data_IF_061689552889
#
_entry.id   IF_061689552889
#
_cell.length_a   1.000
_cell.length_b   1.000
_cell.length_c   1.000
_cell.angle_alpha   90.00
_cell.angle_beta   90.00
_cell.angle_gamma   90.00
#
_symmetry.space_group_name_H-M   'P 1'
#
loop_
_entity.id
_entity.type
_entity.pdbx_description
1 polymer ?
#
# COMPACT_ATOMS: atom_id res chain seq x y z
N UNK A 1 12.83 -29.17 -11.92
CA UNK A 1 12.14 -28.11 -12.64
C UNK A 1 10.83 -27.32 -11.87
N UNK A 2 10.72 -27.59 -10.50
CA UNK A 2 9.60 -26.77 -9.62
C UNK A 2 10.00 -25.29 -9.39
N UNK A 3 11.33 -24.97 -8.95
CA UNK A 3 11.86 -23.83 -8.51
C UNK A 3 11.95 -22.72 -9.41
N UNK A 4 11.61 -23.04 -10.57
CA UNK A 4 12.21 -21.75 -11.52
C UNK A 4 10.83 -21.30 -12.40
N UNK A 5 9.54 -21.50 -11.85
CA UNK A 5 8.60 -21.18 -12.05
C UNK A 5 7.87 -20.19 -10.78
N UNK A 6 8.83 -20.46 -9.78
CA UNK A 6 8.23 -19.47 -8.62
C UNK A 6 9.30 -18.39 -8.84
N UNK A 7 10.62 -18.74 -9.10
CA UNK A 7 11.70 -17.80 -9.06
C UNK A 7 11.73 -16.38 -10.10
N UNK A 8 11.10 -17.72 -11.69
CA UNK A 8 10.75 -16.28 -12.75
C UNK A 8 9.99 -15.26 -12.46
N UNK A 9 8.88 -14.85 -11.70
CA UNK A 9 7.93 -13.84 -11.52
C UNK A 9 8.77 -12.75 -10.37
N UNK A 10 9.71 -13.56 -9.74
CA UNK A 10 10.57 -12.41 -8.73
C UNK A 10 11.84 -11.90 -9.80
N UNK A 11 11.81 -12.67 -10.42
CA UNK A 11 13.00 -12.15 -10.88
C UNK A 11 12.55 -10.96 -12.44
N UNK A 12 11.23 -11.36 -12.95
CA UNK A 12 10.45 -10.72 -13.49
C UNK A 12 10.27 -9.25 -12.69
N UNK A 13 9.90 -9.06 -11.49
CA UNK A 13 9.47 -8.10 -10.78
C UNK A 13 10.58 -7.49 -10.16
N UNK A 14 11.82 -7.93 -10.07
CA UNK A 14 12.81 -7.23 -9.49
C UNK A 14 13.54 -6.55 -10.90
N UNK A 15 13.34 -7.03 -12.02
CA UNK A 15 13.54 -5.97 -13.71
C UNK A 15 12.80 -5.55 -13.46
N UNK A 16 11.88 -5.15 -13.81
CA UNK A 16 10.70 -4.09 -14.07
C UNK A 16 11.13 -3.16 -12.67
N UNK A 17 11.30 -3.48 -11.60
CA UNK A 17 11.33 -2.66 -10.11
C UNK A 17 12.62 -2.03 -11.10
N UNK A 18 13.90 -2.49 -11.42
CA UNK A 18 15.23 -1.95 -11.74
C UNK A 18 15.00 -1.45 -13.07
N UNK A 19 14.28 -1.42 -13.83
CA UNK A 19 14.20 -1.05 -15.38
C UNK A 19 13.21 0.33 -14.89
N UNK A 20 11.74 0.20 -14.28
CA UNK A 20 11.29 1.54 -13.26
C UNK A 20 12.03 2.34 -12.91
N UNK A 21 12.86 1.68 -12.23
CA UNK A 21 14.03 3.00 -11.17
C UNK A 21 15.01 3.29 -12.63
N UNK A 22 15.39 2.65 -13.36
CA UNK A 22 16.51 3.12 -14.16
C UNK A 22 15.38 4.32 -15.17
N UNK A 23 14.52 3.88 -15.42
CA UNK A 23 13.68 5.06 -16.04
C UNK A 23 13.37 6.07 -15.62
N UNK A 24 12.96 6.12 -14.45
CA UNK A 24 12.86 7.26 -13.12
C UNK A 24 14.65 8.03 -13.01
N UNK A 25 15.50 7.21 -12.59
CA UNK A 25 16.68 7.58 -13.38
C UNK A 25 17.32 8.62 -14.03
N UNK A 26 16.81 8.51 -15.26
CA UNK A 26 17.20 9.03 -16.68
C UNK A 26 16.14 10.09 -16.99
N UNK A 27 14.96 10.31 -16.88
CA UNK A 27 14.06 11.27 -16.86
C UNK A 27 14.13 12.59 -15.66
N UNK A 28 15.39 12.27 -15.06
CA UNK A 28 15.13 13.03 -13.30
C UNK A 28 15.25 14.77 -14.07
N UNK A 29 15.57 14.94 -15.06
CA UNK A 29 15.93 16.37 -15.31
C UNK A 29 14.43 16.74 -15.56
N UNK A 30 13.34 16.31 -16.13
CA UNK A 30 11.81 16.89 -15.80
C UNK A 30 11.19 17.08 -14.35
N UNK A 31 11.35 15.76 -13.05
CA UNK A 31 10.87 16.15 -12.28
C UNK A 31 11.52 16.56 -11.11
N UNK A 32 11.88 18.19 -11.22
CA UNK A 32 12.48 18.82 -10.14
C UNK A 32 11.95 18.92 -9.11
N UNK A 33 12.41 18.23 -7.95
CA UNK A 33 11.59 18.18 -6.22
C UNK A 33 11.12 19.17 -5.87
N UNK A 34 12.29 20.30 -6.51
CA UNK A 34 12.61 21.91 -5.36
C UNK A 34 11.31 22.65 -6.04
N UNK A 35 10.53 22.23 -7.47
CA UNK A 35 9.54 22.94 -7.50
C UNK A 35 8.09 22.39 -7.26
N UNK A 36 7.99 20.93 -7.10
CA UNK A 36 6.97 20.41 -6.48
C UNK A 36 6.56 20.73 -4.80
N UNK A 37 8.31 20.88 -4.61
CA UNK A 37 8.29 21.10 -2.79
C UNK A 37 7.95 22.56 -2.84
N UNK A 38 7.71 23.48 -3.95
CA UNK A 38 7.38 25.07 -3.70
C UNK A 38 5.95 25.11 -3.86
N UNK A 39 4.92 24.59 -5.19
CA UNK A 39 4.03 24.50 -5.05
C UNK A 39 3.25 23.74 -3.91
N UNK A 40 3.57 22.82 -3.39
CA UNK A 40 3.16 21.97 -2.06
C UNK A 40 3.04 23.48 -1.09
N UNK A 41 4.30 23.98 -0.90
CA UNK A 41 4.25 25.30 0.27
C UNK A 41 3.53 26.17 -0.44
N UNK A 42 3.42 26.79 -0.98
CA UNK A 42 2.33 27.68 -2.00
C UNK A 42 0.91 27.63 -2.13
N UNK A 43 0.50 25.96 -1.90
CA UNK A 43 -0.68 25.72 -1.69
C UNK A 43 -0.80 26.04 0.43
N UNK A 44 -0.14 25.96 1.40
CA UNK A 44 -0.43 26.86 2.71
C UNK A 44 -1.12 25.85 2.99
N UNK A 45 -2.17 25.91 4.05
CA UNK A 45 -3.38 24.58 4.53
C UNK A 45 -3.80 24.01 3.96
N UNK A 46 -3.88 23.90 2.50
CA UNK A 46 -4.45 22.93 1.65
C UNK A 46 -3.47 22.14 0.84
N UNK A 47 -2.78 21.99 1.29
CA UNK A 47 -1.38 21.10 0.72
C UNK A 47 -1.77 19.65 1.29
N UNK A 48 -2.04 19.57 2.62
CA UNK A 48 -2.43 18.01 3.06
C UNK A 48 -3.95 17.51 2.74
N UNK A 49 -4.97 18.59 2.36
CA UNK A 49 -5.81 18.60 1.68
C UNK A 49 -5.99 18.04 -0.01
N UNK A 50 -5.45 18.65 -0.38
CA UNK A 50 -4.93 18.47 -1.77
C UNK A 50 -4.64 16.73 -2.13
N UNK A 51 -3.65 17.05 -1.14
CA UNK A 51 -2.76 15.65 -0.88
C UNK A 51 -3.69 14.27 -0.75
N UNK A 52 -4.91 13.99 0.01
CA UNK A 52 -5.82 13.36 0.44
C UNK A 52 -6.46 12.90 -0.49
N UNK A 53 -7.35 14.01 -0.98
CA UNK A 53 -7.36 14.09 -2.58
C UNK A 53 -7.21 13.27 -3.36
N UNK A 54 -6.43 13.73 -4.04
CA UNK A 54 -5.54 13.16 -5.22
C UNK A 54 -5.29 11.73 -4.59
N UNK A 55 -4.98 11.36 -3.52
CA UNK A 55 -4.39 10.04 -3.60
C UNK A 55 -5.57 9.18 -3.31
N UNK A 56 -6.67 9.60 -2.99
CA UNK A 56 -7.73 8.85 -3.00
C UNK A 56 -8.91 8.82 -3.92
N UNK A 57 -8.77 10.13 -5.21
CA UNK A 57 -9.25 9.61 -6.39
C UNK A 57 -8.21 8.67 -7.68
N UNK A 58 -6.96 8.81 -7.14
CA UNK A 58 -5.85 7.68 -7.59
C UNK A 58 -5.81 6.71 -7.42
N UNK A 59 -5.84 6.24 -6.06
CA UNK A 59 -6.90 4.91 -5.69
C UNK A 59 -7.82 4.06 -6.34
N UNK A 60 -8.87 5.11 -6.78
CA UNK A 60 -10.01 5.15 -7.97
C UNK A 60 -9.51 4.19 -9.46
N UNK A 61 -8.58 5.08 -9.82
CA UNK A 61 -8.14 5.74 -11.14
C UNK A 61 -6.78 4.34 -11.25
N UNK A 62 -6.77 3.51 -10.37
CA UNK A 62 -5.64 2.25 -10.09
C UNK A 62 -4.32 2.79 -10.15
N UNK A 63 -4.14 4.18 -9.88
CA UNK A 63 -2.58 4.50 -9.92
C UNK A 63 -1.98 4.04 -8.89
N UNK A 64 -0.48 3.17 -8.80
CA UNK A 64 0.39 3.07 -8.13
C UNK A 64 0.56 4.20 -6.19
N UNK A 65 0.29 3.53 -5.40
CA UNK A 65 -0.09 4.37 -4.03
C UNK A 65 1.49 4.67 -3.71
N UNK A 66 2.25 3.25 -4.01
CA UNK A 66 4.03 4.02 -4.03
C UNK A 66 3.86 5.61 -4.14
N UNK A 67 3.74 6.30 -4.90
CA UNK A 67 4.22 7.58 -5.28
C UNK A 67 3.57 8.10 -4.72
N UNK A 68 2.13 8.06 -4.32
CA UNK A 68 1.78 9.01 -2.83
C UNK A 68 2.40 9.01 -1.65
N UNK A 69 2.69 7.95 -1.30
CA UNK A 69 3.45 7.21 0.00
C UNK A 69 4.85 8.32 0.62
N UNK A 70 6.01 8.28 -1.33
CA UNK A 70 6.79 8.68 -1.40
C UNK A 70 6.68 10.14 -1.32
N UNK A 71 5.57 10.58 -1.78
CA UNK A 71 5.48 12.08 -1.73
C UNK A 71 4.86 12.58 -0.79
N UNK A 72 4.46 12.04 0.49
CA UNK A 72 3.34 12.40 1.69
C UNK A 72 4.71 12.26 2.11
N UNK A 73 5.90 12.10 2.38
CA UNK A 73 7.19 11.86 3.03
C UNK A 73 7.68 13.28 2.42
N UNK A 74 8.29 13.26 1.32
CA UNK A 74 8.51 14.37 1.03
C UNK A 74 7.89 15.92 1.22
N UNK A 75 7.21 15.64 1.19
CA UNK A 75 6.35 16.95 1.32
C UNK A 75 5.82 17.53 2.57
N UNK A 76 5.30 16.34 3.58
CA UNK A 76 5.04 16.10 4.95
C UNK A 76 5.69 15.46 6.00
N UNK A 77 6.56 15.40 5.82
CA UNK A 77 7.34 14.40 6.58
C UNK A 77 7.22 12.83 7.34
N UNK A 78 7.75 12.28 7.78
CA UNK A 78 6.97 10.98 8.23
C UNK A 78 6.16 10.88 8.97
N UNK A 79 5.78 11.74 10.10
CA UNK A 79 5.06 11.63 10.99
C UNK A 79 3.37 11.91 10.14
N UNK A 80 3.60 13.31 9.87
CA UNK A 80 1.94 13.99 9.09
C UNK A 80 2.26 13.19 7.42
N UNK A 81 3.21 13.14 7.11
CA UNK A 81 2.72 12.53 5.96
C UNK A 81 2.16 11.14 5.59
N UNK A 82 2.57 10.07 6.73
CA UNK A 82 2.16 8.73 6.94
C UNK A 82 0.42 8.81 7.66
N UNK A 83 -0.12 9.86 8.28
CA UNK A 83 -0.91 10.44 8.40
C UNK A 83 -2.08 10.31 7.12
N UNK A 84 -1.41 11.78 6.47
CA UNK A 84 -2.37 11.97 5.42
C UNK A 84 -2.20 10.67 4.27
N UNK A 85 -0.88 10.52 4.06
CA UNK A 85 -1.29 8.90 3.30
C UNK A 85 -1.95 7.78 3.55
N UNK A 86 -2.54 7.57 4.86
CA UNK A 86 -3.24 6.63 5.43
C UNK A 86 -4.99 6.89 5.32
N UNK A 87 -4.82 8.37 5.59
CA UNK A 87 -6.33 8.87 4.97
C UNK A 87 -6.92 8.82 3.79
N UNK A 88 -5.76 9.17 2.45
CA UNK A 88 -5.72 9.52 1.38
C UNK A 88 -6.47 7.69 1.14
N UNK A 89 -5.31 7.04 1.23
CA UNK A 89 -5.68 5.55 0.66
C UNK A 89 -6.44 4.83 1.58
N UNK A 90 -7.08 5.27 2.84
CA UNK A 90 -8.79 4.66 3.42
C UNK A 90 -9.70 4.82 2.65
N UNK A 91 -9.51 6.45 2.46
CA UNK A 91 -10.62 7.04 1.70
C UNK A 91 -10.92 6.25 0.51
N UNK A 92 -9.76 6.68 -0.73
CA UNK A 92 -10.24 5.81 -2.37
C UNK A 92 -9.93 4.20 -1.62
N UNK A 93 -9.62 3.72 -1.05
CA UNK A 93 -10.00 2.72 -0.76
C UNK A 93 -11.57 1.62 -0.14
N UNK A 94 -11.89 2.50 0.38
CA UNK A 94 -13.47 2.52 0.93
C UNK A 94 -14.03 2.86 -0.30
N UNK A 95 -13.79 4.07 -1.18
CA UNK A 95 -14.62 4.91 -2.35
C UNK A 95 -14.21 3.32 -3.15
N UNK A 96 -13.30 2.97 -3.49
CA UNK A 96 -13.26 1.54 -4.35
C UNK A 96 -14.37 0.53 -3.99
N UNK A 97 -14.08 0.07 -2.78
CA UNK A 97 -15.04 -1.19 -2.17
C UNK A 97 -16.53 -0.94 -2.07
N UNK A 98 -16.74 0.72 -1.98
CA UNK A 98 -18.49 0.96 -2.01
C UNK A 98 -18.77 0.93 -4.25
N UNK A 99 -17.78 1.23 -4.79
CA UNK A 99 -18.50 1.01 -5.84
C UNK A 99 -18.32 -0.38 -6.83
N UNK A 100 -17.50 -1.52 -5.82
CA UNK A 100 -17.33 -2.58 -6.20
C UNK A 100 -18.89 -3.15 -5.26
N UNK A 101 -19.37 -2.68 -4.47
CA UNK A 101 -20.84 -3.21 -3.83
C UNK A 101 -21.65 -2.85 -4.49
N UNK A 102 -21.68 -1.29 -4.73
CA UNK A 102 -23.02 -1.03 -5.32
C UNK A 102 -23.41 -0.80 -6.84
N UNK A 103 -22.06 -1.15 -7.38
CA UNK A 103 -21.76 -0.77 -8.94
C UNK A 103 -21.51 -2.08 -9.85
N UNK A 104 -20.43 -2.52 -8.72
CA UNK A 104 -20.23 -4.24 -9.71
C UNK A 104 -20.65 -5.28 -8.84
N UNK A 105 -21.45 -5.32 -7.77
CA UNK A 105 -21.69 -6.80 -7.03
C UNK A 105 -22.96 -7.25 -7.72
N UNK A 106 -23.93 -6.94 -8.01
CA UNK A 106 -25.44 -7.34 -8.75
C UNK A 106 -24.90 -8.00 -9.99
N UNK A 107 -24.00 -7.08 -10.97
CA UNK A 107 -23.59 -7.83 -12.25
C UNK A 107 -22.55 -8.49 -11.91
N UNK A 108 -21.17 -8.98 -11.43
CA UNK A 108 -20.42 -9.90 -10.86
C UNK A 108 -20.97 -11.13 -10.77
N UNK A 109 -21.94 -10.61 -9.67
CA UNK A 109 -22.79 -11.76 -9.14
C UNK A 109 -23.19 -12.98 -10.06
N UNK A 110 -24.41 -12.28 -11.17
CA UNK A 110 -24.93 -12.72 -11.78
C UNK A 110 -24.00 -12.76 -13.35
N UNK A 111 -23.34 -12.23 -13.42
CA UNK A 111 -22.28 -13.02 -14.14
C UNK A 111 -21.22 -14.15 -14.33
N UNK A 112 -21.00 -13.84 -12.90
CA UNK A 112 -19.62 -15.09 -12.74
C UNK A 112 -19.85 -16.43 -11.88
N UNK A 113 -21.64 -15.98 -11.67
CA UNK A 113 -21.78 -18.19 -11.25
C UNK A 113 -21.25 -18.38 -10.38
N UNK A 114 -21.33 -19.43 -9.96
CA UNK A 114 -21.52 -20.72 -9.21
C UNK A 114 -19.49 -21.30 -9.09
N UNK A 115 -18.75 -20.34 -10.10
CA UNK A 115 -17.25 -20.49 -10.28
C UNK A 115 -16.23 -19.80 -9.55
N UNK A 116 -17.06 -18.46 -9.15
CA UNK A 116 -16.27 -17.64 -8.09
C UNK A 116 -17.24 -17.92 -6.49
N UNK A 117 -18.54 -18.50 -6.43
CA UNK A 117 -19.09 -18.74 -5.16
C UNK A 117 -18.17 -19.30 -4.09
N UNK A 118 -17.16 -20.18 -4.24
CA UNK A 118 -16.65 -20.72 -3.09
C UNK A 118 -15.24 -20.14 -2.57
N UNK A 119 -14.83 -19.32 -3.67
CA UNK A 119 -13.78 -18.04 -3.57
C UNK A 119 -14.30 -16.87 -2.46
N UNK A 120 -15.23 -16.47 -2.64
CA UNK A 120 -16.56 -15.65 -2.16
C UNK A 120 -16.57 -16.10 -0.60
N UNK A 121 -17.29 -17.24 -0.43
CA UNK A 121 -17.65 -17.68 0.37
C UNK A 121 -16.07 -17.83 1.32
N UNK A 122 -15.15 -18.44 1.22
CA UNK A 122 -14.05 -18.41 1.54
C UNK A 122 -13.68 -16.88 2.46
N UNK A 123 -13.42 -16.12 1.11
CA UNK A 123 -13.30 -14.81 1.96
C UNK A 123 -14.21 -14.10 3.02
N UNK A 124 -15.41 -14.56 2.61
CA UNK A 124 -16.17 -13.96 3.79
C UNK A 124 -16.35 -14.83 4.99
N UNK A 125 -15.75 -15.79 4.69
CA UNK A 125 -15.51 -16.84 6.85
C UNK A 125 -14.67 -16.53 7.08
N UNK A 126 -13.56 -16.02 6.54
CA UNK A 126 -12.75 -15.48 7.31
C UNK A 126 -12.38 -13.51 7.54
N UNK A 127 -13.63 -13.11 6.87
CA UNK A 127 -14.20 -11.86 6.58
C UNK A 127 -12.87 -10.55 7.07
N UNK A 128 -12.72 -9.93 8.51
CA UNK A 128 -11.88 -9.18 8.72
C UNK A 128 -10.06 -9.75 8.60
N UNK A 129 -10.21 -10.99 8.31
CA UNK A 129 -8.95 -11.77 8.88
C UNK A 129 -8.21 -11.98 7.20
N UNK A 130 -9.24 -11.95 6.46
CA UNK A 130 -8.72 -12.37 5.26
C UNK A 130 -8.25 -10.06 4.34
N UNK A 131 -8.99 -9.21 5.26
CA UNK A 131 -8.69 -8.23 4.85
C UNK A 131 -7.21 -7.93 5.44
N UNK A 132 -6.80 -8.37 6.11
CA UNK A 132 -5.82 -8.22 7.18
C UNK A 132 -4.85 -8.78 6.33
N UNK A 133 -5.23 -9.55 6.09
CA UNK A 133 -3.81 -10.77 5.08
C UNK A 133 -3.64 -10.04 3.86
N UNK A 134 -4.28 -9.77 3.05
CA UNK A 134 -4.26 -9.06 1.70
C UNK A 134 -3.38 -7.50 1.89
N UNK A 135 -3.59 -7.26 3.19
CA UNK A 135 -2.97 -5.60 3.77
C UNK A 135 -1.43 -5.97 3.63
N UNK A 136 -1.19 -7.07 4.85
CA UNK A 136 0.18 -7.60 5.06
C UNK A 136 1.16 -7.79 3.98
N UNK A 137 0.10 -8.78 2.84
CA UNK A 137 0.97 -9.48 2.49
C UNK A 137 0.65 -8.89 0.87
N UNK A 138 1.53 -8.79 0.22
CA UNK A 138 0.95 -7.71 -1.29
C UNK A 138 1.18 -8.68 -2.20
N UNK A 139 -0.11 -9.68 -2.23
CA UNK A 139 0.25 -10.55 -3.11
C UNK A 139 -0.56 -10.38 -4.44
N UNK A 140 -1.65 -9.00 -3.75
CA UNK A 140 -3.00 -8.61 -4.95
C UNK A 140 -2.40 -7.11 -4.99
N UNK A 141 -2.69 -6.32 -6.36
CA UNK A 141 -2.40 -5.24 -6.35
C UNK A 141 -3.77 -4.71 -5.71
N UNK A 142 -3.38 -3.39 -5.39
CA UNK A 142 -4.50 -3.09 -3.68
C UNK A 142 -5.17 -2.37 -4.49
N UNK A 143 -5.10 -1.98 -5.49
CA UNK A 143 -6.39 -1.22 -6.09
C UNK A 143 -7.61 -2.13 -6.73
N UNK A 144 -6.98 -3.40 -7.26
CA UNK A 144 -8.26 -4.41 -7.44
C UNK A 144 -8.52 -4.93 -6.51
N UNK A 145 -7.87 -5.42 -5.44
CA UNK A 145 -8.22 -6.09 -4.67
C UNK A 145 -9.47 -5.11 -3.37
N UNK A 146 -9.18 -3.89 -3.35
CA UNK A 146 -10.47 -3.32 -3.18
C UNK A 146 -12.18 -3.81 -3.62
N UNK A 147 -11.80 -3.51 -4.78
CA UNK A 147 -13.23 -3.50 -5.36
C UNK A 147 -13.72 -5.07 -5.77
N UNK A 148 -12.48 -5.93 -5.21
CA UNK A 148 -12.87 -7.47 -5.47
C UNK A 148 -13.77 -7.91 -3.85
N UNK A 149 -13.00 -6.86 -3.07
CA UNK A 149 -13.58 -6.92 -2.09
C UNK A 149 -14.87 -6.41 -1.54
N UNK A 150 -15.70 -5.72 -2.00
CA UNK A 150 -16.62 -5.02 -2.53
C UNK A 150 -17.28 -5.89 -2.69
N UNK A 151 -17.22 -6.62 -3.78
CA UNK A 151 -18.25 -7.69 -4.18
C UNK A 151 -18.16 -8.61 -2.80
N UNK A 152 -17.71 -8.97 -2.00
CA UNK A 152 -18.17 -9.56 -0.89
C UNK A 152 -18.94 -9.14 0.58
N UNK A 153 -19.47 -9.95 0.87
CA UNK A 153 -20.44 -9.58 2.46
C UNK A 153 -19.68 -9.09 3.51
N UNK A 154 -18.23 -8.43 3.39
CA UNK A 154 -17.09 -7.81 4.10
C UNK A 154 -17.95 -6.75 4.68
N UNK A 155 -18.30 -6.52 6.15
CA UNK A 155 -18.87 -5.12 7.02
C UNK A 155 -17.71 -4.35 5.93
N UNK A 156 -17.93 -2.50 6.00
CA UNK A 156 -17.51 -1.82 5.77
C UNK A 156 -16.46 -1.24 7.25
N UNK A 157 -17.47 -1.58 8.52
CA UNK A 157 -16.18 -1.01 9.56
C UNK A 157 -14.84 -2.53 9.39
N UNK A 158 -15.39 -3.66 9.15
CA UNK A 158 -14.46 -4.45 9.10
C UNK A 158 -13.20 -4.00 8.56
N UNK A 159 -13.54 -3.69 7.13
CA UNK A 159 -12.81 -3.45 5.92
C UNK A 159 -11.87 -2.61 6.37
N UNK A 160 -12.66 -1.43 7.03
CA UNK A 160 -11.71 0.19 7.38
C UNK A 160 -10.54 0.00 8.19
N UNK A 161 -11.36 -1.05 9.45
CA UNK A 161 -10.39 -0.87 10.32
C UNK A 161 -9.36 -1.59 10.21
N UNK A 162 -9.40 -3.06 9.16
CA UNK A 162 -8.28 -3.97 9.31
C UNK A 162 -7.04 -3.13 8.20
N UNK A 163 -8.05 -2.58 7.38
CA UNK A 163 -7.15 -1.50 6.31
C UNK A 163 -6.07 -0.48 6.68
N UNK A 164 -7.01 0.06 7.71
CA UNK A 164 -5.86 1.19 8.58
C UNK A 164 -4.47 0.98 9.47
N UNK A 165 -5.11 -0.15 10.10
CA UNK A 165 -4.28 -0.66 10.99
C UNK A 165 -3.20 -1.68 10.45
N UNK A 166 -3.29 -2.71 9.42
CA UNK A 166 -2.37 -3.29 8.48
C UNK A 166 -1.90 -2.63 7.51
N UNK A 167 -1.84 -1.62 6.89
CA UNK A 167 -1.10 -0.64 6.39
C UNK A 167 -0.41 0.39 7.02
N UNK A 168 -0.67 0.80 8.13
CA UNK A 168 0.22 1.32 9.27
C UNK A 168 1.57 1.34 9.31
N UNK A 169 1.66 0.57 9.33
CA UNK A 169 3.70 -0.09 9.14
C UNK A 169 4.25 -0.23 7.74
N UNK A 170 3.48 -0.48 6.82
CA UNK A 170 3.97 -0.50 5.56
C UNK A 170 4.27 1.42 5.32
N UNK A 171 3.16 2.27 4.86
CA UNK A 171 2.96 3.66 4.93
C UNK A 171 3.75 4.17 6.00
N UNK A 172 4.30 4.00 6.92
CA UNK A 172 5.34 4.75 7.37
C UNK A 172 6.33 4.29 7.05
N UNK A 173 6.72 3.08 6.66
CA UNK A 173 8.15 2.60 6.01
C UNK A 173 8.50 3.51 4.55
N UNK A 174 7.12 3.45 3.86
CA UNK A 174 7.34 4.20 2.62
C UNK A 174 7.68 5.69 2.43
N UNK A 175 6.77 6.01 3.76
CA UNK A 175 6.67 7.83 3.56
C UNK A 175 7.65 8.04 4.78
N UNK A 176 8.16 7.21 5.43
CA UNK A 176 10.20 7.75 5.58
C UNK A 176 11.02 7.64 4.81
N UNK A 177 10.68 6.40 3.99
CA UNK A 177 11.77 6.38 2.48
C UNK A 177 11.58 7.96 1.49
N UNK A 178 10.57 8.39 1.62
CA UNK A 178 10.56 9.72 1.13
C UNK A 178 11.03 10.46 1.99
N UNK A 179 10.57 11.03 2.96
CA UNK A 179 11.66 11.95 3.29
C UNK A 179 12.91 11.32 3.78
N UNK A 180 13.72 10.66 3.79
CA UNK A 180 15.37 10.22 3.79
C UNK A 180 15.72 10.83 2.16
N UNK A 181 14.98 10.43 1.27
CA UNK A 181 15.21 10.77 -0.21
C UNK A 181 14.88 12.55 -0.55
N UNK A 182 13.87 13.24 0.02
CA UNK A 182 14.22 14.54 0.73
C UNK A 182 15.95 15.30 1.86
N UNK A 183 15.80 14.55 2.42
CA UNK A 183 17.23 14.77 3.25
C UNK A 183 18.53 14.49 2.68
N UNK A 184 17.93 13.09 1.45
CA UNK A 184 19.76 13.21 0.78
C UNK A 184 19.82 14.30 -0.37
N UNK A 185 18.63 14.73 -0.67
CA UNK A 185 19.04 16.33 -1.99
C UNK A 185 19.12 16.82 -1.33
N UNK A 186 18.98 17.04 0.20
CA UNK A 186 19.21 18.66 0.07
C UNK A 186 20.78 18.33 0.70
N UNK A 187 21.42 17.50 1.12
CA UNK A 187 22.70 17.07 1.28
C UNK A 187 22.95 16.66 2.60
N UNK A 188 21.68 16.90 3.56
CA UNK A 188 22.14 16.34 5.23
C UNK A 188 22.67 15.40 5.55
N UNK A 189 23.63 14.79 6.03
CA UNK A 189 24.44 14.19 6.94
C UNK A 189 23.50 13.20 7.67
N UNK A 190 22.03 13.54 8.03
CA UNK A 190 20.94 12.65 8.32
C UNK A 190 20.49 11.52 7.26
N UNK A 191 20.47 11.83 6.45
CA UNK A 191 19.96 11.24 5.19
C UNK A 191 20.41 9.97 5.35
N UNK A 192 21.76 9.49 5.46
CA UNK A 192 21.64 7.72 6.16
C UNK A 192 20.85 7.35 7.09
N UNK A 193 21.07 8.00 7.99
CA UNK A 193 20.15 7.73 9.41
C UNK A 193 18.93 7.25 9.21
N UNK A 194 18.15 8.45 8.01
CA UNK A 194 16.71 8.42 7.72
C UNK A 194 16.52 7.00 6.89
N UNK A 195 17.26 6.89 6.50
CA UNK A 195 17.24 5.49 5.26
C UNK A 195 17.70 4.28 5.70
N UNK A 196 18.34 4.42 6.62
CA UNK A 196 18.30 2.91 7.20
C UNK A 196 17.37 2.72 8.25
N UNK A 197 17.03 4.02 8.78
CA UNK A 197 15.30 3.63 9.33
C UNK A 197 14.74 3.31 8.80
N UNK A 198 14.37 3.71 7.31
CA UNK A 198 13.27 3.56 6.30
C UNK A 198 13.65 2.00 5.89
N UNK A 199 14.92 1.33 5.06
CA UNK A 199 14.60 0.24 5.10
C UNK A 199 14.64 -1.11 6.34
N UNK A 200 15.22 -0.52 7.81
CA UNK A 200 14.72 -1.23 8.96
C UNK A 200 13.08 -1.46 9.03
N UNK A 201 12.39 -0.09 8.80
CA UNK A 201 10.95 -0.30 8.88
C UNK A 201 10.68 -1.37 8.11
N UNK A 202 10.94 -1.10 6.64
CA UNK A 202 10.83 -1.97 5.46
C UNK A 202 11.00 -3.55 5.61
N UNK A 203 11.78 -3.78 5.65
CA UNK A 203 12.58 -5.29 6.66
C UNK A 203 11.54 -5.26 7.61
N UNK A 204 11.19 -4.85 8.68
CA UNK A 204 10.00 -5.36 9.61
C UNK A 204 9.01 -5.16 9.19
N UNK A 205 8.27 -4.85 8.18
CA UNK A 205 7.21 -4.95 7.12
C UNK A 205 7.45 -6.87 6.89
N UNK A 206 8.44 -6.62 6.21
CA UNK A 206 9.03 -7.38 5.19
C UNK A 206 8.48 -9.24 5.80
N UNK A 207 9.76 -8.88 6.68
CA UNK A 207 9.43 -10.05 7.96
C UNK A 207 8.59 -10.32 9.31
N UNK A 208 7.84 -9.42 9.57
CA UNK A 208 6.60 -9.46 10.34
C UNK A 208 5.54 -10.41 10.21
N UNK A 209 5.21 -10.54 8.75
CA UNK A 209 4.41 -11.84 8.63
C UNK A 209 4.83 -13.22 9.08
N UNK A 210 6.19 -13.43 8.72
CA UNK A 210 6.78 -14.33 9.08
C UNK A 210 7.45 -14.63 10.50
N UNK A 211 7.63 -13.68 11.45
CA UNK A 211 8.01 -13.60 12.27
C UNK A 211 6.62 -14.20 13.61
N UNK A 212 5.46 -12.95 12.92
CA UNK A 212 4.36 -13.60 13.30
C UNK A 212 3.69 -15.21 13.27
N UNK A 213 4.03 -15.77 11.99
CA UNK A 213 3.42 -17.09 12.32
C UNK A 213 4.88 -17.73 12.56
N UNK A 214 5.88 -17.58 12.52
CA UNK A 214 6.76 -18.33 13.90
C UNK A 214 6.36 -18.89 15.05
N UNK A 215 6.41 -17.54 15.61
CA UNK A 215 5.38 -16.99 16.59
C UNK A 215 4.04 -18.27 17.31
N UNK A 216 3.37 -17.93 16.22
CA UNK A 216 2.01 -18.91 16.52
C UNK A 216 2.04 -20.34 16.32
N UNK A 217 3.18 -20.67 15.26
CA UNK A 217 3.39 -22.02 15.23
C UNK A 217 4.34 -22.77 16.44
N UNK A 218 4.87 -21.99 17.08
CA UNK A 218 5.53 -22.54 18.29
C UNK A 218 5.01 -22.69 19.49
N UNK A 219 4.02 -21.91 19.68
CA UNK A 219 2.90 -21.55 20.94
C UNK A 219 1.74 -22.66 20.59
N UNK A 220 1.36 -23.26 19.46
CA UNK A 220 0.81 -24.46 19.32
C UNK A 220 1.04 -25.81 19.15
N UNK A 221 2.36 -25.71 19.65
CA UNK A 221 3.37 -27.51 20.18
C UNK A 221 3.53 -27.36 21.62
N UNK A 222 3.16 -26.62 22.23
CA UNK A 222 2.96 -27.09 24.07
C UNK A 222 2.08 -27.73 23.78
N UNK A 223 1.07 -29.47 24.06
CA UNK A 223 0.01 -29.38 24.53
C UNK A 223 -0.21 -29.82 26.12
N UNK A 224 -1.02 -29.03 26.80
CA UNK A 224 -1.40 -29.07 28.22
C UNK A 224 -1.80 -30.65 28.45
#
# INVERSE_FOLDING_TARGET
MKRWRVLLPRIVLGFAIVSAATWLMLERDHVDPVLIERFVRDLGPWGPVGHIALFAVSTILFVPGIVFSLAGGLLFGPIWGTMYNLTGATIGATAAFLAGRFVAGDAVRRRTGRRLEPLITGVEAEGWRFVAFVRLVPLFPFNLINYALGVTRISLKHYVLATVVCMAPGALAYTWLGYAGREAAAGNATAIRHGAIALALLAAVAFLPRLIRQYLARNRSTPS
#
